data_IF_114635568882
#
_entry.id   IF_114635568882
#
_cell.length_a   1.000
_cell.length_b   1.000
_cell.length_c   1.000
_cell.angle_alpha   90.00
_cell.angle_beta   90.00
_cell.angle_gamma   90.00
#
_symmetry.space_group_name_H-M   'P 1'
#
loop_
_entity.id
_entity.type
_entity.pdbx_description
1 polymer ?
#
# COMPACT_ATOMS: atom_id res chain seq x y z
N UNK A 1 14.43 -3.18 2.59
CA UNK A 1 15.59 -3.83 3.45
C UNK A 1 15.02 -3.98 5.07
N UNK A 2 13.98 -3.67 5.97
CA UNK A 2 13.59 -4.11 7.32
C UNK A 2 12.86 -5.17 6.68
N UNK A 3 11.64 -5.56 5.69
CA UNK A 3 11.49 -6.92 5.59
C UNK A 3 12.51 -7.60 4.93
N UNK A 4 13.82 -7.67 4.65
CA UNK A 4 14.52 -8.56 4.57
C UNK A 4 15.53 -8.72 5.52
N UNK A 5 15.67 -8.11 6.32
CA UNK A 5 16.17 -8.27 7.88
C UNK A 5 15.72 -9.15 8.60
N UNK A 6 14.24 -8.94 8.94
CA UNK A 6 13.20 -9.64 9.76
C UNK A 6 12.92 -11.62 9.09
N UNK A 7 13.05 -11.47 8.03
CA UNK A 7 13.12 -12.61 7.27
C UNK A 7 14.57 -13.55 7.63
N UNK A 8 15.69 -12.50 7.75
CA UNK A 8 16.94 -13.26 8.06
C UNK A 8 17.08 -13.35 9.51
N UNK A 9 16.37 -12.33 10.56
CA UNK A 9 16.64 -12.77 11.92
C UNK A 9 17.72 -11.80 12.04
N UNK A 10 18.00 -10.80 11.28
CA UNK A 10 19.08 -9.50 11.56
C UNK A 10 18.01 -8.33 11.81
N UNK A 11 19.13 -7.39 12.60
CA UNK A 11 18.43 -6.11 13.20
C UNK A 11 18.83 -5.04 13.05
N UNK A 12 20.21 -5.38 11.89
CA UNK A 12 20.62 -4.21 11.09
C UNK A 12 21.39 -4.40 10.14
N UNK A 13 21.75 -3.20 9.15
CA UNK A 13 22.13 -3.50 7.96
C UNK A 13 23.47 -4.16 7.86
N UNK A 14 24.70 -4.25 9.15
CA UNK A 14 25.65 -4.97 9.32
C UNK A 14 25.11 -6.32 9.38
N UNK A 15 24.60 -6.74 10.32
CA UNK A 15 23.98 -7.79 10.35
C UNK A 15 23.83 -8.23 8.88
N UNK A 16 22.95 -7.94 8.27
CA UNK A 16 22.41 -8.35 7.00
C UNK A 16 23.39 -8.51 6.09
N UNK A 17 24.95 -7.85 6.24
CA UNK A 17 25.52 -7.88 5.35
C UNK A 17 26.61 -9.15 5.62
N UNK A 18 27.01 -9.53 6.79
CA UNK A 18 27.33 -10.60 7.21
C UNK A 18 26.50 -12.40 7.04
N UNK A 19 25.34 -12.04 6.82
CA UNK A 19 24.18 -13.02 6.72
C UNK A 19 24.40 -13.51 4.64
N UNK A 20 24.66 -11.94 3.94
CA UNK A 20 24.32 -12.13 3.13
C UNK A 20 25.95 -12.27 2.39
N UNK A 21 26.71 -12.19 2.94
CA UNK A 21 28.51 -12.74 2.62
C UNK A 21 28.63 -13.96 2.78
N UNK A 22 28.33 -14.35 4.04
CA UNK A 22 28.26 -15.85 4.38
C UNK A 22 27.41 -16.58 3.39
N UNK A 23 26.76 -16.67 2.51
CA UNK A 23 25.71 -17.06 1.94
C UNK A 23 26.53 -16.96 0.40
N UNK A 24 27.21 -16.15 0.44
CA UNK A 24 27.92 -15.93 -1.46
C UNK A 24 29.46 -15.75 -1.36
N UNK A 25 29.87 -16.40 -0.28
CA UNK A 25 31.66 -16.77 -0.11
C UNK A 25 32.07 -17.74 -1.13
N UNK A 26 31.37 -18.60 -1.11
CA UNK A 26 31.88 -20.13 -2.48
C UNK A 26 30.97 -19.74 -3.62
N UNK A 27 30.35 -18.87 -3.94
CA UNK A 27 29.41 -18.92 -4.97
C UNK A 27 29.82 -17.66 -5.98
N UNK A 28 29.70 -17.99 -7.28
CA UNK A 28 30.35 -17.28 -8.22
C UNK A 28 29.28 -16.86 -9.58
N UNK A 29 29.41 -15.23 -10.14
CA UNK A 29 28.19 -14.70 -11.01
C UNK A 29 29.43 -15.03 -12.34
N UNK A 30 28.88 -15.52 -13.38
CA UNK A 30 29.78 -14.90 -14.65
C UNK A 30 31.31 -15.46 -14.45
N UNK A 31 31.78 -16.41 -13.77
CA UNK A 31 33.17 -16.42 -13.06
C UNK A 31 33.33 -15.66 -12.19
N UNK A 32 33.25 -14.64 -11.51
CA UNK A 32 33.14 -13.87 -10.60
C UNK A 32 32.99 -13.83 -9.85
N UNK A 33 33.50 -13.94 -8.23
CA UNK A 33 33.24 -13.95 -6.67
C UNK A 33 32.40 -12.44 -6.53
N UNK A 34 31.36 -12.87 -5.71
CA UNK A 34 30.47 -11.84 -5.19
C UNK A 34 31.17 -11.08 -4.83
N UNK A 35 31.38 -9.70 -4.54
CA UNK A 35 32.10 -8.81 -4.04
C UNK A 35 31.48 -8.90 -2.33
N UNK A 36 32.34 -8.87 -1.23
CA UNK A 36 31.73 -8.59 0.12
C UNK A 36 30.69 -7.53 0.03
N UNK A 37 29.59 -7.52 1.04
CA UNK A 37 28.76 -6.23 1.11
C UNK A 37 29.15 -5.91 2.49
N UNK A 38 29.48 -6.70 2.96
CA UNK A 38 30.03 -5.59 4.75
C UNK A 38 31.02 -4.97 4.54
N UNK A 39 32.06 -5.16 3.82
CA UNK A 39 33.27 -4.35 4.22
C UNK A 39 33.29 -2.72 3.28
N UNK A 40 31.82 -3.53 2.27
CA UNK A 40 31.71 -1.86 0.94
C UNK A 40 30.47 -1.49 1.73
N UNK A 41 29.58 -1.62 3.04
CA UNK A 41 28.76 -0.85 3.80
C UNK A 41 27.48 -1.03 2.61
N UNK A 42 27.40 -1.95 1.77
CA UNK A 42 26.90 -1.76 0.63
C UNK A 42 24.83 -1.52 1.27
N UNK A 43 24.81 -1.55 1.98
CA UNK A 43 23.23 -2.32 2.73
C UNK A 43 22.74 -0.88 3.62
N UNK A 44 23.98 0.07 3.93
CA UNK A 44 23.18 0.91 4.65
C UNK A 44 22.40 2.02 3.98
N UNK A 45 23.72 2.79 2.50
CA UNK A 45 22.50 3.32 2.03
C UNK A 45 21.01 3.40 1.73
N UNK A 46 20.55 1.98 1.21
CA UNK A 46 19.40 1.19 0.97
C UNK A 46 18.40 1.21 2.22
N UNK A 47 18.81 0.69 3.34
CA UNK A 47 17.92 1.04 4.56
C UNK A 47 17.53 1.94 4.56
N UNK A 48 18.46 3.05 4.58
CA UNK A 48 17.96 4.54 4.73
C UNK A 48 17.00 4.88 3.70
N UNK A 49 17.05 4.75 2.95
CA UNK A 49 16.53 5.45 1.99
C UNK A 49 17.06 6.11 0.77
N UNK A 50 18.59 6.02 1.14
CA UNK A 50 19.16 7.08 0.50
C UNK A 50 19.32 6.78 -1.18
N UNK A 51 19.77 5.80 -1.22
CA UNK A 51 19.78 4.57 -2.45
C UNK A 51 18.79 3.33 -2.79
N UNK A 52 18.05 3.48 -3.96
CA UNK A 52 17.40 2.66 -4.48
C UNK A 52 17.93 1.42 -5.15
N UNK A 53 17.31 0.01 -4.79
CA UNK A 53 17.82 -1.12 -5.12
C UNK A 53 18.06 -1.17 -6.41
N UNK A 54 19.02 -1.53 -6.90
CA UNK A 54 20.03 -1.63 -8.33
C UNK A 54 19.46 -3.21 -8.66
N UNK A 55 19.03 -3.27 -10.11
CA UNK A 55 18.57 -4.19 -10.72
C UNK A 55 19.58 -5.92 -10.48
N UNK A 56 20.75 -5.29 -10.35
CA UNK A 56 22.22 -6.55 -9.79
C UNK A 56 21.69 -6.70 -9.20
N UNK A 57 21.45 -6.21 -8.02
CA UNK A 57 21.13 -6.18 -6.66
C UNK A 57 20.05 -6.89 -6.16
N UNK A 58 19.19 -6.55 -6.96
CA UNK A 58 17.83 -7.58 -6.85
C UNK A 58 17.58 -8.91 -7.46
N UNK A 59 18.65 -8.50 -8.74
CA UNK A 59 19.38 -10.28 -8.84
C UNK A 59 19.87 -11.02 -8.04
N UNK A 60 20.83 -10.42 -7.68
CA UNK A 60 21.47 -11.07 -6.32
C UNK A 60 20.50 -11.68 -5.01
N UNK A 61 19.37 -10.58 -4.45
CA UNK A 61 18.74 -11.03 -3.67
C UNK A 61 17.92 -12.13 -4.00
N UNK A 62 17.33 -12.31 -5.71
CA UNK A 62 16.46 -13.04 -6.11
C UNK A 62 17.02 -14.65 -5.71
N UNK A 63 18.45 -14.95 -5.55
CA UNK A 63 18.61 -16.28 -5.00
C UNK A 63 18.19 -16.60 -3.87
N UNK A 64 17.77 -16.24 -2.87
CA UNK A 64 17.61 -16.59 -1.62
C UNK A 64 16.01 -16.18 -1.52
N UNK A 65 15.88 -14.78 -2.17
CA UNK A 65 14.13 -14.85 -1.97
C UNK A 65 13.28 -14.67 -3.50
N UNK A 66 12.74 -15.84 -3.32
CA UNK A 66 11.78 -15.73 -4.92
C UNK A 66 10.81 -14.79 -4.95
N UNK A 67 10.35 -14.11 -4.12
CA UNK A 67 9.14 -13.15 -4.51
C UNK A 67 9.55 -11.54 -4.33
N UNK A 68 11.36 -11.59 -4.28
CA UNK A 68 11.66 -10.15 -3.94
C UNK A 68 11.84 -9.16 -5.01
N UNK A 69 11.08 -9.58 -6.11
CA UNK A 69 10.93 -9.19 -7.58
C UNK A 69 9.53 -8.21 -7.11
N UNK A 70 9.02 -9.28 -6.52
CA UNK A 70 7.14 -9.24 -6.59
C UNK A 70 7.04 -7.62 -5.52
N UNK A 71 7.86 -7.99 -4.06
CA UNK A 71 7.89 -7.41 -3.17
C UNK A 71 8.53 -6.09 -3.37
N UNK A 72 10.07 -6.05 -4.30
CA UNK A 72 10.09 -4.65 -3.93
C UNK A 72 9.39 -4.25 -5.80
N UNK A 73 8.67 -4.49 -6.84
CA UNK A 73 7.81 -3.74 -7.22
C UNK A 73 6.23 -3.39 -6.70
N UNK A 74 5.59 -4.31 -5.78
CA UNK A 74 4.54 -4.02 -5.32
C UNK A 74 4.12 -3.73 -3.69
N UNK A 75 5.44 -4.04 -2.66
CA UNK A 75 5.44 -3.81 -1.95
C UNK A 75 4.98 -5.29 -1.01
N UNK A 76 4.98 -5.27 0.41
CA UNK A 76 4.54 -6.16 1.40
C UNK A 76 3.15 -6.01 0.99
N UNK A 77 2.74 -7.05 0.64
CA UNK A 77 0.82 -7.23 0.75
C UNK A 77 0.42 -7.02 -0.31
N UNK A 78 1.18 -6.08 -1.29
CA UNK A 78 0.68 -5.02 -2.78
C UNK A 78 0.36 -3.95 -2.17
N UNK A 79 0.91 -3.29 -0.59
CA UNK A 79 0.61 -1.69 -0.39
C UNK A 79 1.27 -1.02 -1.58
N UNK A 80 2.42 -1.16 -2.02
CA UNK A 80 3.03 0.46 -2.87
C UNK A 80 2.13 0.16 -3.93
N UNK A 81 1.35 -0.45 -4.58
CA UNK A 81 0.67 -0.35 -5.67
C UNK A 81 -0.51 0.00 -5.27
N UNK A 82 -1.02 -0.50 -3.99
CA UNK A 82 -2.57 0.33 -3.16
C UNK A 82 -2.12 1.60 -2.87
N UNK A 83 -0.87 2.19 -2.90
CA UNK A 83 -0.46 3.49 -2.19
C UNK A 83 -0.58 4.58 -3.07
N UNK A 84 0.28 3.97 -4.56
CA UNK A 84 0.94 4.54 -5.77
C UNK A 84 0.64 4.06 -6.93
N UNK A 85 -0.08 3.13 -6.87
CA UNK A 85 -0.55 2.27 -8.43
C UNK A 85 -1.81 3.21 -8.97
N UNK A 86 -1.42 2.77 -10.19
CA UNK A 86 -2.67 3.27 -10.85
C UNK A 86 -3.81 1.83 -10.92
N UNK A 87 -5.17 2.71 -11.13
CA UNK A 87 -6.67 2.29 -11.31
C UNK A 87 -5.89 0.83 -11.87
N UNK A 88 -6.07 0.11 -12.65
CA UNK A 88 -5.96 -1.60 -13.05
C UNK A 88 -5.04 -2.21 -11.79
N UNK A 89 -4.24 -1.28 -11.58
CA UNK A 89 -3.03 -2.30 -9.99
C UNK A 89 -3.85 -1.97 -8.64
N UNK A 90 -4.61 -1.31 -8.47
CA UNK A 90 -5.96 -1.19 -7.41
C UNK A 90 -6.79 -2.08 -7.62
N UNK A 91 -7.35 -2.63 -8.77
CA UNK A 91 -8.30 -4.13 -9.22
C UNK A 91 -7.46 -4.96 -8.65
N UNK A 92 -6.04 -5.40 -9.57
CA UNK A 92 -5.66 -6.42 -9.45
C UNK A 92 -5.19 -6.50 -7.76
N UNK A 93 -5.00 -5.48 -6.81
CA UNK A 93 -5.22 -5.56 -5.55
C UNK A 93 -5.94 -6.61 -5.01
N UNK A 94 -7.19 -5.57 -4.89
CA UNK A 94 -8.51 -6.06 -4.65
C UNK A 94 -9.03 -7.32 -4.67
N UNK A 95 -8.45 -7.99 -6.57
CA UNK A 95 -8.46 -9.29 -6.53
C UNK A 95 -8.00 -10.31 -6.22
N UNK A 96 -6.96 -9.82 -5.36
CA UNK A 96 -5.88 -11.23 -4.36
C UNK A 96 -7.10 -11.26 -3.29
N UNK A 97 -8.44 -10.88 -3.37
CA UNK A 97 -9.09 -11.24 -2.14
C UNK A 97 -9.14 -13.28 -2.04
N UNK A 98 -9.00 -14.20 -0.94
CA UNK A 98 -8.73 -15.26 -0.79
C UNK A 98 -10.25 -15.85 -0.93
N UNK A 99 -10.90 -15.27 -0.77
CA UNK A 99 -12.30 -16.19 -0.41
C UNK A 99 -13.35 -15.76 -1.79
N UNK A 100 -12.41 -14.63 -2.54
CA UNK A 100 -13.96 -14.45 -3.36
C UNK A 100 -13.37 -14.81 -5.17
N UNK A 101 -13.44 -15.70 -6.23
CA UNK A 101 -12.94 -15.57 -7.49
C UNK A 101 -12.16 -15.13 -7.82
N UNK A 102 -11.43 -14.87 -8.88
CA UNK A 102 -10.21 -13.55 -9.41
C UNK A 102 -11.41 -13.05 -10.88
N UNK A 103 -12.52 -13.90 -11.03
CA UNK A 103 -13.33 -13.49 -12.30
C UNK A 103 -14.22 -12.88 -11.71
N UNK A 104 -14.75 -12.68 -10.20
CA UNK A 104 -15.89 -12.11 -9.78
C UNK A 104 -16.27 -10.90 -9.88
N UNK A 105 -17.44 -10.58 -10.04
CA UNK A 105 -17.70 -8.48 -10.07
C UNK A 105 -16.95 -7.75 -9.03
N UNK A 106 -16.47 -6.90 -8.92
CA UNK A 106 -15.50 -5.99 -8.48
C UNK A 106 -16.45 -5.44 -7.54
N UNK A 107 -17.73 -5.84 -7.66
CA UNK A 107 -18.65 -5.09 -6.27
C UNK A 107 -18.82 -6.11 -5.35
N UNK A 108 -18.17 -7.74 -5.64
CA UNK A 108 -18.15 -8.34 -4.73
C UNK A 108 -16.66 -8.68 -3.54
N UNK A 109 -15.81 -8.01 -4.85
CA UNK A 109 -14.50 -8.18 -3.87
C UNK A 109 -14.79 -6.50 -2.85
N UNK A 110 -15.28 -5.62 -3.21
CA UNK A 110 -15.72 -4.47 -2.16
C UNK A 110 -16.63 -4.75 -1.31
N UNK A 111 -17.72 -5.63 -1.49
CA UNK A 111 -18.17 -6.01 0.03
C UNK A 111 -17.15 -6.98 0.60
N UNK A 112 -16.34 -7.89 0.28
CA UNK A 112 -15.81 -8.73 1.00
C UNK A 112 -14.19 -8.07 1.32
N UNK A 113 -14.28 -7.10 1.11
CA UNK A 113 -13.28 -6.17 1.78
C UNK A 113 -13.61 -5.71 2.83
N UNK A 114 -14.66 -4.98 2.74
CA UNK A 114 -15.67 -4.36 3.74
C UNK A 114 -16.06 -4.99 4.96
N UNK A 115 -16.30 -6.49 4.92
CA UNK A 115 -16.57 -7.47 5.49
C UNK A 115 -15.29 -7.68 6.42
N UNK A 116 -14.00 -7.91 5.61
CA UNK A 116 -12.89 -7.85 6.47
C UNK A 116 -12.58 -6.88 7.52
N UNK A 117 -12.78 -5.76 7.10
CA UNK A 117 -12.35 -4.58 7.60
C UNK A 117 -12.51 -4.30 8.75
N UNK A 118 -14.37 -4.63 8.90
CA UNK A 118 -15.17 -4.18 9.85
C UNK A 118 -15.54 -5.59 10.95
N UNK A 119 -15.17 -6.76 10.60
CA UNK A 119 -15.94 -7.91 11.52
C UNK A 119 -14.60 -8.41 12.04
N UNK A 120 -13.56 -8.43 10.98
CA UNK A 120 -11.90 -8.74 11.25
C UNK A 120 -12.74 -10.31 11.16
N UNK A 121 -11.61 -10.99 10.26
CA UNK A 121 -11.36 -12.68 10.15
C UNK A 121 -10.73 -12.91 11.99
N UNK A 122 -11.49 -13.64 12.54
CA UNK A 122 -11.13 -14.02 14.27
C UNK A 122 -10.57 -14.06 14.58
N UNK A 123 -9.15 -14.44 14.07
CA UNK A 123 -7.65 -14.22 14.41
C UNK A 123 -6.49 -14.34 13.34
N UNK A 124 -6.75 -13.37 12.35
CA UNK A 124 -5.29 -12.97 11.48
C UNK A 124 -5.63 -11.72 10.30
N UNK A 125 -5.43 -10.41 10.79
CA UNK A 125 -5.29 -9.06 10.24
C UNK A 125 -3.98 -9.17 9.81
N UNK A 126 -3.66 -8.96 7.59
CA UNK A 126 -2.61 -8.70 7.37
C UNK A 126 -2.24 -7.64 6.60
N UNK A 127 -0.95 -7.30 6.29
CA UNK A 127 -0.63 -5.89 5.34
C UNK A 127 -1.65 -6.37 3.94
N UNK A 128 -1.75 -7.48 3.17
CA UNK A 128 -2.61 -7.54 2.17
C UNK A 128 -3.92 -7.43 2.78
N UNK A 129 -4.34 -7.42 3.85
CA UNK A 129 -6.19 -7.17 4.47
C UNK A 129 -5.70 -5.53 3.98
N UNK A 130 -4.71 -4.82 5.01
CA UNK A 130 -4.47 -3.53 4.56
C UNK A 130 -4.25 -2.99 3.08
N UNK A 131 -3.67 -3.41 2.02
CA UNK A 131 -3.27 -3.05 0.68
C UNK A 131 -4.64 -3.05 0.09
N UNK A 132 -5.33 -4.28 0.43
CA UNK A 132 -6.88 -4.88 -0.25
C UNK A 132 -7.54 -3.57 0.07
N UNK A 133 -8.23 -3.35 1.25
CA UNK A 133 -8.62 -1.54 1.70
C UNK A 133 -8.40 -0.43 1.30
N UNK A 134 -7.18 -0.37 1.66
CA UNK A 134 -6.46 0.80 0.57
C UNK A 134 -7.21 1.18 -0.95
N UNK A 135 -6.43 -0.25 -1.48
CA UNK A 135 -6.90 -0.09 -2.91
C UNK A 135 -8.33 0.09 -3.52
N UNK A 136 -9.54 -0.43 -2.62
CA UNK A 136 -10.74 0.34 -2.36
C UNK A 136 -11.30 1.54 -2.30
N UNK A 137 -10.30 2.00 -1.09
CA UNK A 137 -10.55 3.68 -1.05
C UNK A 137 -10.43 4.44 -2.19
N UNK A 138 -8.98 4.00 -2.23
CA UNK A 138 -8.64 4.80 -3.54
C UNK A 138 -9.04 4.54 -4.94
N UNK A 139 -9.87 3.44 -5.41
CA UNK A 139 -10.58 2.87 -6.51
C UNK A 139 -11.91 4.09 -6.88
N UNK A 140 -12.34 4.02 -5.37
CA UNK A 140 -13.87 4.30 -5.12
C UNK A 140 -13.29 6.13 -5.40
N UNK A 141 -12.17 6.39 -4.38
CA UNK A 141 -12.14 8.23 -4.66
C UNK A 141 -11.74 8.34 -6.25
N UNK A 142 -11.42 7.78 -7.16
CA UNK A 142 -11.11 8.25 -8.53
C UNK A 142 -12.25 7.60 -9.30
N UNK A 143 -12.81 6.62 -9.22
CA UNK A 143 -14.48 6.15 -9.79
C UNK A 143 -15.75 6.77 -9.44
N UNK A 144 -16.02 6.90 -8.20
CA UNK A 144 -17.15 6.72 -7.79
C UNK A 144 -17.39 7.67 -6.49
N UNK A 145 -16.78 8.78 -6.46
CA UNK A 145 -16.76 9.84 -5.12
C UNK A 145 -17.84 9.88 -4.43
N UNK A 146 -18.39 10.62 -5.79
CA UNK A 146 -19.73 11.35 -4.94
C UNK A 146 -21.01 10.77 -5.12
N UNK A 147 -20.96 9.00 -5.30
CA UNK A 147 -22.00 8.17 -4.99
C UNK A 147 -22.04 8.08 -3.65
N UNK A 148 -23.40 8.33 -3.52
CA UNK A 148 -24.68 7.95 -2.11
C UNK A 148 -24.90 6.83 -2.14
N UNK A 149 -24.69 6.41 -0.42
CA UNK A 149 -24.83 4.70 -0.56
C UNK A 149 -26.64 4.54 -0.17
N UNK A 150 -27.78 4.41 -0.80
CA UNK A 150 -28.84 4.52 -0.94
C UNK A 150 -29.30 5.82 -1.38
N UNK A 151 -29.12 6.83 -1.71
CA UNK A 151 -29.34 8.22 -1.99
C UNK A 151 -29.34 8.71 -0.41
N UNK A 152 -28.85 8.20 0.58
CA UNK A 152 -28.44 9.23 1.84
C UNK A 152 -27.83 9.73 1.92
N UNK A 153 -27.05 10.88 2.27
CA UNK A 153 -25.88 11.46 2.46
C UNK A 153 -24.28 10.89 2.49
N UNK A 154 -24.75 9.83 2.92
CA UNK A 154 -23.36 9.18 3.30
C UNK A 154 -22.29 8.46 1.99
N UNK A 155 -21.47 9.35 1.52
CA UNK A 155 -20.95 8.91 0.40
C UNK A 155 -19.94 7.22 0.48
N UNK A 156 -19.98 6.51 -0.11
CA UNK A 156 -19.29 5.54 -0.28
C UNK A 156 -18.23 5.25 0.01
N UNK A 157 -17.26 6.76 -0.70
CA UNK A 157 -15.65 6.78 -0.50
C UNK A 157 -15.38 6.81 1.19
N UNK A 158 -16.15 7.80 1.84
CA UNK A 158 -16.55 7.23 3.31
C UNK A 158 -16.20 6.66 4.26
N UNK A 159 -17.35 4.93 4.09
CA UNK A 159 -16.91 3.82 4.30
C UNK A 159 -15.68 3.30 4.29
N UNK A 160 -14.95 3.28 2.92
CA UNK A 160 -14.04 2.74 2.41
C UNK A 160 -12.63 3.27 3.56
N UNK A 161 -13.10 4.83 3.22
CA UNK A 161 -11.34 5.59 4.17
C UNK A 161 -12.07 5.03 5.72
N UNK A 162 -13.12 4.57 6.39
CA UNK A 162 -13.31 4.43 7.39
C UNK A 162 -12.94 2.68 7.83
N UNK A 163 -13.35 1.73 6.78
CA UNK A 163 -12.26 0.28 6.62
C UNK A 163 -10.79 0.38 6.49
N UNK A 164 -10.23 1.52 6.16
CA UNK A 164 -8.86 1.74 6.37
C UNK A 164 -8.37 2.26 7.59
N UNK A 165 -8.83 3.07 7.70
CA UNK A 165 -9.12 3.55 9.38
C UNK A 165 -8.89 2.81 10.38
N UNK A 166 -9.87 1.58 10.66
CA UNK A 166 -9.89 0.32 11.47
C UNK A 166 -9.05 -0.59 11.33
N UNK A 167 -8.63 -0.79 9.79
CA UNK A 167 -7.39 -1.50 9.79
C UNK A 167 -5.95 -1.71 10.40
N UNK A 168 -5.94 0.11 10.87
CA UNK A 168 -4.70 0.69 10.60
C UNK A 168 -4.46 0.93 11.88
N UNK A 169 -5.72 0.72 12.59
CA UNK A 169 -5.75 0.96 14.34
C UNK A 169 -6.02 0.01 14.83
N UNK A 170 -6.04 -1.45 14.09
CA UNK A 170 -5.81 -2.75 15.16
C UNK A 170 -4.97 -3.26 15.45
N UNK A 171 -4.53 -3.24 16.54
CA UNK A 171 -3.73 -4.09 17.69
C UNK A 171 -3.24 -5.27 16.74
N UNK A 172 -3.76 -6.14 15.98
CA UNK A 172 -3.20 -7.16 15.75
C UNK A 172 -1.95 -6.97 14.74
N UNK A 173 -2.44 -5.77 13.89
CA UNK A 173 -1.47 -5.29 12.97
C UNK A 173 -0.27 -4.54 12.95
N UNK A 174 -0.49 -3.73 14.07
CA UNK A 174 0.38 -2.50 14.32
C UNK A 174 1.66 -3.21 15.00
N UNK A 175 1.99 -4.38 15.51
CA UNK A 175 3.29 -4.29 15.54
C UNK A 175 4.23 -4.67 14.67
N UNK A 176 3.45 -5.18 13.42
CA UNK A 176 4.27 -5.73 12.62
C UNK A 176 4.37 -3.94 11.49
N UNK A 177 3.52 -3.46 11.68
CA UNK A 177 3.91 -2.28 10.56
C UNK A 177 4.95 -1.14 11.11
N UNK A 178 5.10 -1.23 12.87
CA UNK A 178 5.83 -0.91 13.73
C UNK A 178 7.09 -1.47 13.39
N UNK A 179 7.34 -2.73 13.00
CA UNK A 179 8.68 -3.52 12.89
C UNK A 179 9.06 -3.05 11.50
N UNK A 180 8.26 -3.10 10.57
CA UNK A 180 8.75 -2.89 9.00
C UNK A 180 8.47 -0.64 8.58
N UNK A 181 8.64 -0.58 10.14
CA UNK A 181 8.67 0.94 9.47
C UNK A 181 7.92 1.90 9.09
N UNK A 182 6.81 1.08 8.39
CA UNK A 182 5.07 1.91 7.65
C UNK A 182 4.00 2.11 8.48
N UNK A 183 3.88 2.63 9.15
CA UNK A 183 2.68 2.61 9.72
C UNK A 183 2.55 4.43 9.67
N UNK A 184 3.65 5.17 9.83
CA UNK A 184 3.89 6.38 9.94
C UNK A 184 3.48 7.36 8.67
N UNK A 185 4.50 6.01 7.56
CA UNK A 185 4.57 6.22 6.26
C UNK A 185 2.68 6.30 5.72
N UNK A 186 2.19 5.19 6.15
CA UNK A 186 0.91 4.61 5.36
C UNK A 186 -0.02 5.35 5.53
N UNK A 187 0.02 6.34 7.62
CA UNK A 187 -0.74 6.79 8.09
C UNK A 187 -0.86 8.50 6.99
N UNK A 188 0.40 9.43 7.23
CA UNK A 188 0.68 10.36 6.50
C UNK A 188 0.03 10.12 5.03
N UNK A 189 0.12 8.91 4.34
CA UNK A 189 -0.63 9.23 3.29
C UNK A 189 -2.00 8.92 2.67
N UNK A 190 -2.60 8.08 3.57
CA UNK A 190 -3.70 8.01 4.07
C UNK A 190 -4.28 9.39 4.17
N UNK A 191 -3.82 10.15 5.27
CA UNK A 191 -3.96 11.53 5.86
C UNK A 191 -4.13 12.54 4.53
N UNK A 192 -2.80 12.24 3.37
CA UNK A 192 -3.03 13.24 1.89
C UNK A 192 -3.84 13.22 1.52
N UNK A 193 -4.33 11.42 0.93
CA UNK A 193 -5.39 11.71 0.48
C UNK A 193 -6.95 11.79 0.62
N UNK A 194 -6.97 11.86 2.08
CA UNK A 194 -8.54 12.46 2.27
C UNK A 194 -8.24 14.02 2.54
N UNK A 195 -6.99 14.69 2.89
CA UNK A 195 -6.79 16.17 2.81
C UNK A 195 -7.69 16.60 1.96
N UNK A 196 -6.67 16.03 0.52
CA UNK A 196 -6.45 16.37 -0.77
C UNK A 196 -8.04 15.98 -1.56
N UNK A 197 -8.89 15.33 -1.40
CA UNK A 197 -10.23 14.75 -1.36
C UNK A 197 -11.55 15.82 -0.95
N UNK A 198 -11.12 16.45 -0.07
CA UNK A 198 -12.12 17.29 0.90
C UNK A 198 -11.76 18.64 0.27
N UNK A 199 -10.43 19.02 0.08
CA UNK A 199 -10.40 20.50 -0.74
C UNK A 199 -10.93 20.18 -2.12
N UNK A 200 -11.01 19.55 -2.68
CA UNK A 200 -12.16 19.38 -3.97
C UNK A 200 -13.36 19.61 -3.97
N UNK A 201 -13.83 19.07 -2.72
CA UNK A 201 -15.24 19.21 -2.42
C UNK A 201 -15.54 20.81 -1.85
N UNK A 202 -14.71 21.07 -0.90
CA UNK A 202 -15.09 22.91 -0.85
C UNK A 202 -14.89 23.53 -2.02
N UNK A 203 -14.06 23.39 -3.14
CA UNK A 203 -13.83 23.89 -4.23
C UNK A 203 -15.00 23.94 -5.27
N UNK A 204 -15.57 22.48 -5.17
CA UNK A 204 -17.12 22.37 -5.91
C UNK A 204 -17.93 22.83 -5.24
N UNK A 205 -17.79 23.04 -3.69
CA UNK A 205 -19.13 23.95 -3.19
C UNK A 205 -19.49 25.13 -3.34
N UNK A 206 -18.21 26.36 -3.33
CA UNK A 206 -18.03 27.47 -3.68
C UNK A 206 -18.60 27.75 -5.25
N UNK A 207 -17.80 27.13 -6.39
CA UNK A 207 -18.18 26.70 -7.35
C UNK A 207 -19.81 26.60 -7.52
N UNK A 208 -20.76 25.77 -6.86
CA UNK A 208 -21.90 25.63 -6.81
C UNK A 208 -22.91 26.90 -6.46
N UNK A 209 -22.06 27.34 -5.51
CA UNK A 209 -22.76 28.76 -4.86
C UNK A 209 -23.18 29.97 -5.98
N UNK A 210 -22.22 29.96 -6.54
CA UNK A 210 -21.41 31.47 -7.65
C UNK A 210 -22.67 31.03 -8.69
N UNK A 211 -22.21 29.39 -9.26
CA UNK A 211 -23.38 29.32 -10.59
C UNK A 211 -24.74 29.49 -10.26
N UNK A 212 -25.25 28.99 -9.20
CA UNK A 212 -26.51 28.69 -8.58
C UNK A 212 -26.92 30.73 -8.26
N UNK A 213 -26.14 31.63 -7.91
CA UNK A 213 -25.96 32.44 -8.00
C UNK A 213 -26.81 33.25 -8.97
N UNK A 214 -25.27 33.32 -10.30
CA UNK A 214 -25.54 33.52 -11.20
C UNK A 214 -27.11 33.03 -12.69
N UNK A 215 -27.28 31.66 -12.08
CA UNK A 215 -28.63 31.11 -12.74
C UNK A 215 -30.11 32.09 -12.50
N UNK A 216 -30.05 32.63 -10.81
CA UNK A 216 -30.95 33.31 -10.45
C UNK A 216 -30.78 34.66 -10.63
N UNK A 217 -30.06 34.63 -10.83
CA UNK A 217 -29.95 36.29 -11.43
C UNK A 217 -30.63 36.44 -12.83
N UNK A 218 -31.04 36.14 -13.55
CA UNK A 218 -31.31 35.92 -14.78
C UNK A 218 -32.78 36.15 -14.94
N UNK A 219 -34.02 35.34 -14.16
CA UNK A 219 -34.66 35.01 -13.99
C UNK A 219 -35.80 36.46 -13.58
N UNK A 220 -34.92 37.85 -13.37
CA UNK A 220 -35.33 39.00 -13.11
C UNK A 220 -35.19 39.59 -14.03
N UNK A 221 -35.89 39.85 -15.26
CA UNK A 221 -36.06 40.70 -15.95
C UNK A 221 -37.12 40.68 -16.82
#
# INVERSE_FOLDING_TARGET
MQELMRRTNTTNPNQFAKWFDLRTESMRIDGKEIPETTTSKKWYPIAKGDQSITKKTLADLKMFFDDIEIVYQYGPGGLWAALWGHTSQLVACMRTHPMISASSPLKEFSTAITISANLGYTETLTIADLARAVAAYRFHLITDRKTQLEGVGIYICDIYFKNVRNILSNELLTPELIELDLLSTITNEIDKLELESRKDDKYNSSFNIDSFCQQNLNFSR
#
